data_IF_601659377952
#
_entry.id   IF_601659377952
#
_cell.length_a   1.000
_cell.length_b   1.000
_cell.length_c   1.000
_cell.angle_alpha   90.00
_cell.angle_beta   90.00
_cell.angle_gamma   90.00
#
_symmetry.space_group_name_H-M   'P 1'
#
loop_
_entity.id
_entity.type
_entity.pdbx_description
1 polymer ?
#
# COMPACT_ATOMS: atom_id res chain seq x y z
N UNK A 1 -28.63 -22.42 14.49
CA UNK A 1 -27.36 -21.59 14.26
C UNK A 1 -25.99 -22.06 14.66
N UNK A 2 -24.79 -21.61 14.13
CA UNK A 2 -23.90 -21.96 14.70
C UNK A 2 -23.47 -20.64 15.92
N UNK A 3 -21.94 -21.18 16.33
CA UNK A 3 -21.83 -19.93 17.80
C UNK A 3 -20.96 -19.32 16.43
N UNK A 4 -20.08 -19.30 15.36
CA UNK A 4 -19.95 -18.82 14.43
C UNK A 4 -20.80 -17.54 13.82
N UNK A 5 -22.15 -18.00 13.53
CA UNK A 5 -22.97 -17.62 12.73
C UNK A 5 -23.89 -16.20 13.91
N UNK A 6 -24.02 -16.49 15.35
CA UNK A 6 -24.19 -15.24 16.23
C UNK A 6 -22.79 -14.44 16.26
N UNK A 7 -21.90 -14.95 16.24
CA UNK A 7 -20.02 -13.58 16.23
C UNK A 7 -20.18 -12.92 15.14
N UNK A 8 -20.84 -13.32 13.60
CA UNK A 8 -20.76 -12.46 12.67
C UNK A 8 -22.30 -11.60 12.56
N UNK A 9 -23.40 -11.96 13.04
CA UNK A 9 -24.68 -11.30 13.55
C UNK A 9 -24.49 -10.25 14.65
N UNK A 10 -22.89 -10.64 15.51
CA UNK A 10 -22.84 -9.61 16.43
C UNK A 10 -22.16 -8.58 15.97
N UNK A 11 -20.79 -8.89 15.47
CA UNK A 11 -20.09 -7.87 14.38
C UNK A 11 -21.00 -7.31 13.14
N UNK A 12 -21.85 -7.78 13.04
CA UNK A 12 -23.11 -6.52 11.59
C UNK A 12 -24.00 -5.61 12.54
N UNK A 13 -24.01 -6.00 13.82
CA UNK A 13 -24.99 -5.06 14.53
C UNK A 13 -24.42 -3.36 14.89
N UNK A 14 -22.96 -3.70 15.30
CA UNK A 14 -22.12 -2.89 15.33
C UNK A 14 -21.65 -1.71 14.58
N UNK A 15 -22.27 -1.78 13.23
CA UNK A 15 -21.38 -1.51 12.05
C UNK A 15 -22.65 -0.57 11.07
N UNK A 16 -24.02 0.14 11.76
CA UNK A 16 -24.64 0.68 11.30
C UNK A 16 -24.52 2.12 11.50
N UNK A 17 -23.49 2.11 12.60
CA UNK A 17 -23.41 3.78 12.94
C UNK A 17 -21.75 4.53 12.89
N UNK A 18 -21.69 4.35 11.45
CA UNK A 18 -20.36 4.96 10.58
C UNK A 18 -20.27 6.84 10.69
N UNK A 19 -21.34 7.08 11.38
CA UNK A 19 -21.86 8.80 10.74
C UNK A 19 -20.75 9.24 11.83
N UNK A 20 -19.45 9.82 11.66
CA UNK A 20 -19.11 10.57 12.62
C UNK A 20 -19.95 11.89 12.82
N UNK A 21 -20.44 12.31 13.68
CA UNK A 21 -21.58 13.56 14.35
C UNK A 21 -20.31 14.42 14.24
N UNK A 22 -21.02 15.47 13.03
CA UNK A 22 -20.02 16.97 12.73
C UNK A 22 -21.25 17.81 13.81
N UNK A 23 -20.18 17.79 15.52
CA UNK A 23 -20.16 18.91 16.06
C UNK A 23 -19.63 19.85 15.23
N UNK A 24 -19.91 21.18 15.25
CA UNK A 24 -19.14 22.27 14.04
C UNK A 24 -17.91 22.65 15.30
N UNK A 25 -16.59 22.65 14.43
CA UNK A 25 -15.50 23.38 14.70
C UNK A 25 -14.43 22.24 15.31
N UNK A 26 -14.57 21.09 15.89
CA UNK A 26 -13.49 20.19 16.61
C UNK A 26 -13.01 19.08 15.27
N UNK A 27 -11.72 19.08 15.00
CA UNK A 27 -11.14 18.01 13.80
C UNK A 27 -11.19 17.50 14.45
N UNK A 28 -10.80 15.83 13.60
CA UNK A 28 -10.80 14.22 14.20
C UNK A 28 -9.05 14.68 14.70
N UNK A 29 -8.94 13.60 15.92
CA UNK A 29 -7.70 12.91 16.13
C UNK A 29 -7.74 11.97 14.94
N UNK A 30 -5.98 11.92 14.55
CA UNK A 30 -5.45 11.32 13.29
C UNK A 30 -4.72 10.27 13.62
N UNK A 31 -4.59 9.07 13.46
CA UNK A 31 -3.19 8.40 13.85
C UNK A 31 -3.02 7.80 12.36
N UNK A 32 -1.86 8.09 11.70
CA UNK A 32 -1.05 6.82 11.00
C UNK A 32 -0.22 6.15 11.10
N UNK A 33 0.07 4.87 10.59
CA UNK A 33 0.87 3.43 10.98
C UNK A 33 1.07 3.75 8.94
N UNK A 34 2.76 3.55 8.94
CA UNK A 34 3.19 3.63 7.48
C UNK A 34 4.90 3.06 7.62
N UNK A 35 4.60 2.26 6.56
CA UNK A 35 6.22 1.40 6.87
C UNK A 35 7.23 3.06 6.30
N UNK A 36 8.78 2.68 6.83
CA UNK A 36 9.47 3.69 6.60
C UNK A 36 9.90 3.58 5.47
N UNK A 37 9.47 4.60 4.27
CA UNK A 37 9.88 3.96 2.86
C UNK A 37 9.37 5.29 2.50
N UNK A 38 9.43 5.82 0.99
CA UNK A 38 9.26 7.09 0.27
C UNK A 38 7.61 7.37 0.29
N UNK A 39 6.77 6.18 0.07
CA UNK A 39 5.75 6.02 0.18
C UNK A 39 5.13 6.69 0.67
N UNK A 40 5.06 5.88 2.19
CA UNK A 40 4.99 5.81 3.62
C UNK A 40 5.18 7.59 3.89
N UNK A 41 6.56 8.04 3.75
CA UNK A 41 6.69 9.50 4.55
C UNK A 41 5.87 10.47 3.19
N UNK A 42 5.45 10.16 1.95
CA UNK A 42 4.78 11.43 1.18
C UNK A 42 3.01 10.84 1.58
N UNK A 43 3.16 10.12 1.95
CA UNK A 43 1.54 9.87 2.90
C UNK A 43 1.34 10.60 4.26
N UNK A 44 2.49 10.59 4.56
CA UNK A 44 2.58 11.36 6.24
C UNK A 44 2.44 12.32 5.85
N UNK A 45 3.07 13.55 4.68
CA UNK A 45 3.39 14.63 4.86
C UNK A 45 1.77 15.27 4.21
N UNK A 46 1.42 14.66 3.61
CA UNK A 46 -0.33 14.54 2.58
C UNK A 46 -1.09 14.53 3.98
N UNK A 47 -1.11 13.36 4.18
CA UNK A 47 -2.02 13.42 6.10
C UNK A 47 -1.63 14.68 7.25
N UNK A 48 -0.54 15.27 7.12
CA UNK A 48 0.03 16.47 7.83
C UNK A 48 -0.57 17.93 7.28
N UNK A 49 -0.54 17.91 6.13
CA UNK A 49 -1.19 18.91 5.48
C UNK A 49 -2.63 19.51 5.62
N UNK A 50 -3.40 18.31 5.72
CA UNK A 50 -4.97 18.20 6.37
C UNK A 50 -5.46 18.21 7.58
N UNK A 51 -4.22 17.61 8.15
CA UNK A 51 -4.37 16.91 9.76
C UNK A 51 -3.24 17.56 10.40
N UNK A 52 -2.67 18.61 11.07
CA UNK A 52 -1.50 19.02 11.39
C UNK A 52 -0.80 18.13 12.74
N UNK A 53 -1.79 18.28 13.09
CA UNK A 53 -1.80 17.42 14.80
C UNK A 53 -2.20 16.10 14.48
N UNK A 54 -1.75 15.27 13.33
CA UNK A 54 -1.48 13.97 13.30
C UNK A 54 -0.53 13.37 13.68
N UNK A 55 -0.54 12.30 14.62
CA UNK A 55 0.38 11.18 14.99
C UNK A 55 0.53 10.59 13.90
N UNK A 56 2.08 10.42 13.48
CA UNK A 56 2.86 9.41 12.43
C UNK A 56 3.34 8.67 13.40
N UNK A 57 3.59 7.13 12.55
CA UNK A 57 4.56 6.49 12.90
C UNK A 57 5.10 5.45 11.91
N UNK A 58 5.97 5.70 11.62
CA UNK A 58 6.55 5.08 10.92
C UNK A 58 7.74 3.84 11.41
N UNK A 59 8.02 2.93 10.30
CA UNK A 59 8.46 1.78 10.89
C UNK A 59 8.63 0.60 9.94
N UNK A 60 9.51 -0.68 10.70
CA UNK A 60 9.81 -1.88 9.47
C UNK A 60 9.14 -3.35 9.56
N UNK A 61 9.43 -3.99 8.80
CA UNK A 61 9.09 -5.27 9.01
C UNK A 61 9.49 -5.71 10.15
N UNK A 62 9.10 -6.42 11.35
CA UNK A 62 9.70 -7.09 12.72
C UNK A 62 9.94 -5.94 13.75
N UNK A 63 9.12 -5.15 13.64
CA UNK A 63 9.37 -3.71 14.93
C UNK A 63 8.17 -3.99 15.31
N UNK A 64 8.44 -3.76 16.69
CA UNK A 64 6.73 -3.95 17.64
C UNK A 64 6.41 -2.26 17.08
N UNK A 65 4.68 -3.12 17.74
CA UNK A 65 3.69 -2.08 17.08
C UNK A 65 4.06 -0.76 18.17
N UNK A 66 3.86 0.48 17.49
CA UNK A 66 4.33 1.79 18.85
C UNK A 66 3.60 1.96 19.84
N UNK A 67 3.86 1.91 21.47
CA UNK A 67 4.06 2.08 22.24
C UNK A 67 2.73 3.18 22.39
N UNK A 68 0.91 2.91 23.22
CA UNK A 68 0.33 3.60 24.09
C UNK A 68 -0.36 4.20 21.74
N UNK A 69 -0.01 3.89 21.45
CA UNK A 69 -0.97 3.77 20.02
C UNK A 69 -2.62 3.78 20.42
N UNK A 70 -3.25 5.09 19.73
CA UNK A 70 -4.67 5.28 20.04
C UNK A 70 -4.81 5.83 21.13
N UNK A 71 -3.89 5.93 22.27
CA UNK A 71 -4.14 6.19 23.81
C UNK A 71 -4.13 7.60 23.90
N UNK A 72 -5.25 8.33 24.88
CA UNK A 72 -5.06 9.63 24.95
C UNK A 72 -4.67 9.85 26.52
N UNK A 73 -3.89 10.60 26.86
CA UNK A 73 -3.51 10.86 28.40
C UNK A 73 -4.85 11.54 29.25
N UNK A 74 -5.27 12.66 27.92
CA UNK A 74 -6.28 13.49 28.81
C UNK A 74 -7.78 12.73 28.40
N UNK A 75 -8.13 11.55 28.07
CA UNK A 75 -9.31 10.82 27.84
C UNK A 75 -9.43 10.82 29.29
N UNK A 76 -11.04 11.09 29.70
CA UNK A 76 -11.39 10.28 31.12
C UNK A 76 -12.19 9.56 30.62
N UNK A 77 -12.14 8.74 31.37
CA UNK A 77 -12.99 7.07 30.81
C UNK A 77 -14.39 8.12 30.35
N UNK A 78 -15.08 8.32 29.42
CA UNK A 78 -15.85 8.28 29.02
C UNK A 78 -16.21 9.40 27.66
N UNK A 79 -15.20 10.24 27.76
CA UNK A 79 -14.67 11.29 26.71
C UNK A 79 -15.00 10.49 25.33
N UNK A 80 -15.40 11.54 24.38
CA UNK A 80 -15.74 11.18 23.43
C UNK A 80 -14.72 10.24 21.91
N UNK A 81 -14.94 8.76 22.23
CA UNK A 81 -13.63 8.14 21.35
C UNK A 81 -14.35 8.43 19.47
N UNK A 82 -15.75 9.00 19.40
CA UNK A 82 -16.40 9.04 18.20
C UNK A 82 -15.48 9.94 16.87
N UNK A 83 -14.74 10.19 17.22
CA UNK A 83 -13.56 10.92 16.13
C UNK A 83 -12.17 11.01 16.42
N UNK A 84 -11.83 9.61 16.58
CA UNK A 84 -10.44 9.50 16.78
C UNK A 84 -10.31 8.04 15.26
N UNK A 85 -9.34 8.63 14.61
CA UNK A 85 -9.24 7.74 13.31
C UNK A 85 -7.77 7.46 12.71
N UNK A 86 -7.59 6.03 12.84
CA UNK A 86 -6.49 5.34 12.24
C UNK A 86 -6.49 4.89 10.78
N UNK A 87 -4.99 5.30 10.31
CA UNK A 87 -4.92 5.33 8.49
C UNK A 87 -4.02 4.49 8.88
N UNK A 88 -3.66 3.13 7.69
CA UNK A 88 -2.93 2.12 7.83
C UNK A 88 -2.47 2.18 6.23
N UNK A 89 -1.38 2.95 5.98
CA UNK A 89 -0.96 2.94 4.59
C UNK A 89 0.68 2.30 4.62
N UNK A 90 0.52 0.90 4.03
CA UNK A 90 1.53 -0.35 3.54
C UNK A 90 2.49 -0.63 5.24
N UNK A 91 1.97 -0.46 6.23
CA UNK A 91 1.66 -0.57 7.28
C UNK A 91 2.45 -2.09 7.38
N UNK A 92 3.61 -2.09 8.42
CA UNK A 92 4.00 -3.80 8.45
C UNK A 92 3.75 -3.85 9.80
N UNK A 93 2.79 -3.93 10.46
CA UNK A 93 1.87 -4.39 11.53
C UNK A 93 0.78 -4.55 11.37
N UNK A 94 0.36 -5.52 12.19
CA UNK A 94 -0.63 -6.50 12.20
C UNK A 94 -1.62 -5.62 13.72
N UNK A 95 -2.60 -4.96 13.43
CA UNK A 95 -2.71 -4.29 14.62
C UNK A 95 -4.24 -5.38 15.81
N UNK A 96 -3.89 -5.60 16.69
CA UNK A 96 -4.87 -6.22 17.33
C UNK A 96 -6.22 -5.80 17.86
N UNK A 97 -7.28 -6.74 17.80
CA UNK A 97 -8.56 -5.68 18.16
C UNK A 97 -8.60 -4.94 19.07
N UNK A 98 -8.33 -5.27 20.19
CA UNK A 98 -7.75 -4.18 21.62
C UNK A 98 -7.57 -3.37 21.57
N UNK A 99 -6.36 -2.86 20.05
CA UNK A 99 -5.96 -1.29 20.17
C UNK A 99 -7.12 -0.52 18.95
N UNK A 100 -7.48 -1.45 18.07
CA UNK A 100 -8.54 -1.10 17.21
C UNK A 100 -9.58 -0.62 17.96
N UNK A 101 -10.49 -0.97 18.61
CA UNK A 101 -11.56 -0.71 19.52
C UNK A 101 -11.14 1.13 19.76
N UNK A 102 -9.63 1.06 20.17
CA UNK A 102 -9.52 3.14 20.49
C UNK A 102 -9.91 3.87 19.54
N UNK A 103 -10.00 3.42 18.57
CA UNK A 103 -10.38 4.13 17.35
C UNK A 103 -11.96 4.28 17.14
N UNK A 104 -12.65 5.48 16.63
CA UNK A 104 -13.84 5.33 16.23
C UNK A 104 -13.90 4.57 14.16
N UNK A 105 -12.83 5.06 13.98
CA UNK A 105 -12.71 4.16 11.82
C UNK A 105 -11.17 4.28 11.88
N UNK A 106 -10.91 2.89 11.37
CA UNK A 106 -9.47 2.39 11.09
C UNK A 106 -9.69 2.03 9.67
N UNK A 107 -9.13 2.27 8.68
CA UNK A 107 -8.68 2.56 7.28
C UNK A 107 -7.41 1.54 7.44
N UNK A 108 -7.71 0.39 6.29
CA UNK A 108 -6.77 0.24 5.36
C UNK A 108 -6.15 0.34 3.55
N UNK A 109 -5.45 0.78 3.43
CA UNK A 109 -5.08 1.30 1.77
C UNK A 109 -4.13 -0.14 1.60
N UNK A 110 -4.89 -0.90 0.93
CA UNK A 110 -3.97 -2.40 0.64
C UNK A 110 -3.66 -2.07 -0.97
N UNK A 111 -2.50 -2.47 -1.42
CA UNK A 111 -2.08 -2.32 -2.58
C UNK A 111 -2.20 -3.06 -3.22
N UNK A 112 -3.05 -3.68 -3.63
CA UNK A 112 -3.97 -4.79 -4.24
C UNK A 112 -5.45 -4.63 -4.62
N UNK A 113 -6.15 -5.16 -5.91
CA UNK A 113 -7.45 -5.17 -5.71
C UNK A 113 -8.29 -6.30 -5.19
N UNK A 114 -9.60 -5.98 -5.03
CA UNK A 114 -10.20 -6.70 -4.24
C UNK A 114 -10.18 -8.39 -4.07
N UNK A 115 -9.28 -9.25 -5.87
CA UNK A 115 -9.13 -10.31 -5.73
C UNK A 115 -7.59 -11.08 -5.34
N UNK A 116 -6.82 -10.28 -4.72
CA UNK A 116 -5.29 -9.82 -4.65
C UNK A 116 -5.39 -9.73 -3.11
N UNK A 117 -6.16 -9.97 -1.99
CA UNK A 117 -5.47 -9.84 -0.46
C UNK A 117 -4.73 -10.16 0.04
N UNK A 118 -4.11 -9.99 0.96
CA UNK A 118 -2.79 -10.12 1.91
C UNK A 118 -1.59 -10.22 1.06
N UNK A 119 -0.62 -11.08 1.62
CA UNK A 119 1.16 -11.35 1.18
C UNK A 119 1.18 -11.66 -0.13
N UNK A 120 1.93 -10.67 -1.01
CA UNK A 120 2.46 -11.27 -2.31
C UNK A 120 1.11 -10.86 -3.55
N UNK A 121 0.33 -10.00 -3.24
CA UNK A 121 -0.79 -9.58 -4.13
C UNK A 121 -0.49 -9.30 -5.45
N UNK A 122 0.90 -8.77 -5.44
CA UNK A 122 1.30 -8.17 -7.10
C UNK A 122 1.56 -9.81 -7.99
N UNK A 123 2.37 -10.45 -7.03
CA UNK A 123 3.16 -11.96 -7.55
C UNK A 123 2.20 -12.77 -7.68
N UNK A 124 1.16 -12.68 -7.48
CA UNK A 124 -0.13 -13.76 -7.43
C UNK A 124 -0.94 -13.13 -8.51
N UNK A 125 -0.90 -11.42 -9.02
CA UNK A 125 -2.28 -11.06 -9.85
C UNK A 125 -0.94 -11.11 -10.73
N UNK A 126 0.44 -11.00 -11.23
CA UNK A 126 1.39 -11.42 -12.62
C UNK A 126 1.46 -13.03 -12.75
N UNK A 127 1.50 -13.83 -11.26
CA UNK A 127 1.30 -15.24 -11.81
C UNK A 127 -0.22 -15.76 -12.65
N UNK A 128 -0.95 -15.33 -11.99
CA UNK A 128 -2.27 -15.71 -12.70
C UNK A 128 -2.49 -15.01 -14.10
N UNK A 129 -1.95 -14.15 -14.33
CA UNK A 129 -1.84 -13.54 -15.79
C UNK A 129 -2.93 -12.58 -15.61
N UNK A 130 -3.65 -11.80 -14.78
CA UNK A 130 -4.50 -11.10 -14.38
C UNK A 130 -4.53 -9.19 -15.64
N UNK A 131 -5.76 -9.35 -16.33
CA UNK A 131 -5.92 -8.48 -17.13
C UNK A 131 -5.84 -6.92 -16.66
N UNK A 132 -6.75 -7.05 -15.38
CA UNK A 132 -6.74 -5.90 -14.81
C UNK A 132 -6.48 -5.94 -13.03
N UNK A 133 -5.82 -4.81 -12.64
CA UNK A 133 -5.40 -4.63 -11.11
C UNK A 133 -5.83 -3.55 -10.36
N UNK A 134 -5.50 -3.19 -9.08
CA UNK A 134 -6.23 -2.19 -8.55
C UNK A 134 -5.52 -2.06 -7.36
N UNK A 135 -6.04 -0.81 -6.13
CA UNK A 135 -5.73 -0.68 -5.12
C UNK A 135 -7.17 -0.89 -3.89
N UNK A 136 -7.29 -0.79 -3.00
CA UNK A 136 -8.47 -0.71 -1.75
C UNK A 136 -8.21 0.11 -0.73
N UNK A 137 -8.77 0.63 -0.51
CA UNK A 137 -9.35 1.38 1.01
C UNK A 137 -10.57 0.73 2.09
N UNK A 138 -10.07 0.46 2.62
CA UNK A 138 -11.28 -0.74 3.41
C UNK A 138 -10.99 -0.66 5.01
N UNK A 139 -12.17 -0.44 5.77
CA UNK A 139 -11.55 -0.98 7.02
C UNK A 139 -11.43 -2.03 7.43
N UNK A 140 -10.48 -1.09 8.63
CA UNK A 140 -9.74 -2.57 9.51
C UNK A 140 -10.14 -3.29 10.53
N UNK A 141 -10.01 -4.86 10.42
CA UNK A 141 -9.95 -5.71 11.40
C UNK A 141 -9.15 -6.13 11.82
N UNK A 142 -9.16 -6.85 12.98
CA UNK A 142 -7.70 -7.77 13.52
C UNK A 142 -7.33 -8.52 12.59
N UNK A 143 -8.23 -9.16 11.63
CA UNK A 143 -7.60 -9.84 10.65
C UNK A 143 -7.61 -9.02 9.05
N UNK A 144 -6.13 -9.73 8.49
CA UNK A 144 -5.57 -8.77 7.52
C UNK A 144 -6.99 -8.35 6.59
N UNK A 145 -6.78 -7.95 5.93
CA UNK A 145 -7.57 -7.40 4.02
C UNK A 145 -9.00 -8.19 4.49
N UNK A 146 -9.91 -7.90 5.84
CA UNK A 146 -11.52 -8.64 5.37
C UNK A 146 -12.48 -7.59 5.94
N UNK A 147 -12.17 -6.71 6.16
CA UNK A 147 -13.12 -5.42 6.30
C UNK A 147 -14.20 -5.12 4.92
N UNK A 148 -14.66 -4.67 5.51
CA UNK A 148 -15.96 -3.55 4.26
C UNK A 148 -14.93 -2.33 3.62
N UNK A 149 -14.93 -2.77 2.31
CA UNK A 149 -14.46 -2.13 1.25
C UNK A 149 -15.11 -0.66 1.05
N UNK A 150 -14.03 0.42 1.68
CA UNK A 150 -14.85 1.44 1.12
C UNK A 150 -14.61 2.20 -0.17
N UNK A 151 -13.67 1.77 -1.17
CA UNK A 151 -13.25 2.24 -2.37
C UNK A 151 -12.47 1.04 -3.17
N UNK A 152 -12.18 1.02 -4.06
CA UNK A 152 -11.84 0.28 -4.93
C UNK A 152 -11.26 1.37 -6.06
N UNK A 153 -9.80 1.35 -6.80
CA UNK A 153 -9.36 2.33 -7.75
C UNK A 153 -9.02 0.96 -9.19
N UNK A 154 -9.29 0.67 -9.92
CA UNK A 154 -8.88 -0.58 -10.77
C UNK A 154 -8.04 0.03 -12.04
N UNK A 155 -7.47 -0.09 -12.60
CA UNK A 155 -6.34 -0.46 -13.75
C UNK A 155 -6.19 -1.49 -15.11
N UNK A 156 -5.46 -1.35 -16.21
CA UNK A 156 -5.48 -2.21 -16.90
C UNK A 156 -3.60 -2.68 -16.58
N UNK A 157 -3.65 -4.26 -16.43
CA UNK A 157 -2.51 -4.43 -16.51
C UNK A 157 -1.27 -4.94 -17.56
N UNK A 158 -0.14 -4.45 -18.01
CA UNK A 158 0.44 -4.69 -19.02
C UNK A 158 0.50 -6.29 -19.29
N UNK A 159 1.59 -6.80 -20.53
CA UNK A 159 1.61 -8.20 -20.90
C UNK A 159 2.72 -8.68 -20.22
N UNK A 160 3.98 -7.18 -20.28
CA UNK A 160 4.92 -7.21 -20.15
C UNK A 160 5.62 -6.95 -18.75
N UNK A 161 4.29 -6.31 -17.97
CA UNK A 161 3.92 -5.71 -16.47
C UNK A 161 5.40 -6.57 -15.67
N UNK A 162 6.19 -6.33 -15.10
CA UNK A 162 6.72 -6.84 -14.01
C UNK A 162 6.31 -6.67 -12.44
N UNK A 163 7.00 -7.20 -11.29
CA UNK A 163 6.58 -6.97 -10.02
C UNK A 163 7.07 -4.96 -9.73
N UNK A 164 7.91 -4.71 -10.18
CA UNK A 164 8.13 -3.55 -9.74
C UNK A 164 7.67 -2.42 -10.76
N UNK A 165 6.68 -2.71 -11.68
CA UNK A 165 6.30 -1.76 -12.35
C UNK A 165 5.08 -1.74 -11.80
N UNK A 166 4.49 -3.11 -11.74
CA UNK A 166 3.04 -3.00 -10.98
C UNK A 166 2.99 -2.50 -9.70
N UNK A 167 3.91 -2.81 -8.72
CA UNK A 167 3.87 -1.83 -7.23
C UNK A 167 4.26 -0.64 -7.70
N UNK A 168 4.85 -0.25 -8.57
CA UNK A 168 4.89 1.55 -8.68
C UNK A 168 3.73 2.16 -9.42
N UNK A 169 3.06 1.52 -10.46
CA UNK A 169 1.74 1.69 -10.41
C UNK A 169 1.07 2.12 -9.69
N UNK A 170 0.68 0.94 -9.03
CA UNK A 170 -0.82 0.65 -7.42
C UNK A 170 0.01 1.47 -6.68
N UNK A 171 1.01 1.88 -6.40
CA UNK A 171 1.48 3.23 -5.14
C UNK A 171 0.64 4.27 -5.86
N UNK A 172 0.84 5.17 -7.15
CA UNK A 172 0.78 6.37 -7.59
C UNK A 172 -1.01 6.16 -7.13
N UNK A 173 -1.73 4.87 -8.19
CA UNK A 173 -3.12 5.25 -7.71
C UNK A 173 -3.33 5.12 -6.54
N UNK A 174 -3.08 4.22 -5.67
CA UNK A 174 -3.10 4.36 -4.25
C UNK A 174 -3.26 5.45 -2.99
N UNK A 175 -2.17 6.11 -3.66
CA UNK A 175 -1.99 7.47 -3.38
C UNK A 175 -3.06 8.68 -3.74
N UNK A 176 -3.63 8.40 -4.91
CA UNK A 176 -4.61 9.04 -5.05
C UNK A 176 -5.67 8.98 -4.51
N UNK A 177 -6.20 7.62 -4.41
CA UNK A 177 -7.37 7.21 -3.55
C UNK A 177 -7.33 7.30 -2.40
N UNK A 178 -6.17 7.77 -1.43
CA UNK A 178 -5.64 7.46 -0.41
C UNK A 178 -6.12 9.68 -0.10
N UNK A 179 -5.78 10.15 -1.01
CA UNK A 179 -6.01 11.63 -1.00
C UNK A 179 -7.48 11.70 -0.88
N UNK A 180 -8.54 11.31 -1.82
CA UNK A 180 -9.72 11.33 -1.81
C UNK A 180 -10.38 10.76 -0.49
N UNK A 181 -9.88 9.41 0.11
CA UNK A 181 -10.21 9.21 1.85
C UNK A 181 -9.94 10.53 2.77
N UNK A 182 -8.85 11.26 2.54
CA UNK A 182 -8.27 12.44 3.60
C UNK A 182 -9.42 13.37 3.24
N UNK A 183 -9.37 13.90 2.21
CA UNK A 183 -10.79 14.59 1.36
C UNK A 183 -11.92 14.53 2.67
N UNK A 184 -12.64 13.73 2.57
CA UNK A 184 -13.93 13.10 2.75
C UNK A 184 -14.07 12.90 4.54
N UNK A 185 -12.17 12.62 5.19
CA UNK A 185 -12.25 12.92 6.27
C UNK A 185 -12.46 14.50 7.07
N UNK A 186 -11.53 15.13 6.33
CA UNK A 186 -11.63 16.45 6.40
C UNK A 186 -12.76 17.26 6.20
N UNK A 187 -13.50 16.58 5.71
CA UNK A 187 -15.15 17.46 5.55
C UNK A 187 -15.98 16.77 6.35
N UNK A 188 -15.58 15.75 7.19
CA UNK A 188 -16.57 14.69 8.21
C UNK A 188 -17.86 14.43 6.71
N UNK A 189 -17.34 13.97 5.71
CA UNK A 189 -18.35 12.68 4.96
C UNK A 189 -18.71 11.93 5.66
N UNK A 190 -19.93 10.70 5.70
CA UNK A 190 -19.70 9.35 5.79
C UNK A 190 -18.96 8.72 4.50
N UNK A 191 -17.87 7.43 5.36
CA UNK A 191 -17.27 7.13 4.28
C UNK A 191 -18.47 6.06 3.56
N UNK A 192 -18.62 6.01 2.07
CA UNK A 192 -19.10 4.87 1.53
C UNK A 192 -18.67 3.57 2.03
N UNK A 193 -19.50 2.75 1.53
CA UNK A 193 -19.05 1.02 1.86
C UNK A 193 -19.93 0.53 0.03
N UNK A 194 -18.99 -0.14 -0.13
CA UNK A 194 -19.06 -1.05 -1.64
C UNK A 194 -19.77 -2.36 -1.29
N UNK A 195 -21.02 -2.58 -1.87
CA UNK A 195 -21.60 -3.75 -1.79
C UNK A 195 -20.72 -5.30 -2.09
N UNK A 196 -19.88 -4.81 -3.04
CA UNK A 196 -18.59 -5.28 -3.88
C UNK A 196 -17.67 -5.56 -2.45
N UNK A 197 -17.57 -7.17 -2.06
CA UNK A 197 -16.59 -7.61 -0.75
C UNK A 197 -15.41 -8.16 -1.75
N UNK A 198 -14.22 -8.84 -0.84
CA UNK A 198 -13.22 -9.40 -1.05
C UNK A 198 -14.02 -10.88 -1.54
N UNK A 199 -13.18 -11.27 -3.37
CA UNK A 199 -13.45 -12.44 -3.66
C UNK A 199 -12.96 -13.72 -3.24
N UNK A 200 -12.02 -13.64 -2.32
CA UNK A 200 -11.36 -14.57 -1.88
C UNK A 200 -10.38 -14.25 -0.37
N UNK A 201 -9.87 -15.36 0.57
CA UNK A 201 -9.34 -15.11 1.53
C UNK A 201 -7.79 -14.66 1.39
N UNK A 202 -7.31 -13.80 2.40
CA UNK A 202 -5.76 -13.30 2.08
C UNK A 202 -5.02 -14.30 2.08
N UNK A 203 -3.82 -14.17 1.53
CA UNK A 203 -3.17 -15.22 0.53
C UNK A 203 -2.00 -14.86 1.76
N UNK A 204 -1.43 -16.08 2.08
CA UNK A 204 -0.61 -15.94 2.74
C UNK A 204 1.57 -16.35 2.53
N UNK A 205 1.72 -15.93 3.18
CA UNK A 205 3.32 -16.32 3.41
C UNK A 205 3.69 -17.86 3.15
N UNK A 206 3.26 -18.83 3.63
CA UNK A 206 3.30 -19.65 3.46
C UNK A 206 3.10 -20.11 1.69
N UNK A 207 2.21 -19.65 1.03
CA UNK A 207 1.83 -19.25 -0.15
C UNK A 207 2.61 -18.65 -1.10
N UNK A 208 3.12 -17.61 -1.07
CA UNK A 208 3.65 -16.62 -1.14
C UNK A 208 5.22 -17.69 -1.23
N UNK A 209 5.76 -18.05 -0.12
CA UNK A 209 7.16 -19.07 -0.42
C UNK A 209 6.72 -20.25 -0.76
N UNK A 210 5.39 -20.84 -1.85
CA UNK A 210 5.38 -21.89 -2.34
C UNK A 210 5.27 -21.46 -3.98
N UNK A 211 4.67 -20.68 -3.95
CA UNK A 211 5.17 -19.73 -5.74
C UNK A 211 6.79 -19.51 -6.10
N UNK A 212 7.42 -18.62 -5.01
CA UNK A 212 8.80 -18.45 -4.97
C UNK A 212 9.83 -19.77 -4.74
N UNK A 213 9.43 -21.57 -5.11
CA UNK A 213 10.14 -22.68 -4.73
C UNK A 213 9.98 -23.00 -6.33
N UNK A 214 10.96 -23.24 -6.61
CA UNK A 214 10.91 -24.11 -8.02
C UNK A 214 11.76 -25.51 -7.89
N UNK A 215 11.11 -26.31 -8.71
CA UNK A 215 11.37 -28.01 -8.24
C UNK A 215 11.91 -28.06 -9.84
N UNK A 216 12.97 -29.38 -10.05
CA UNK A 216 13.53 -29.69 -11.10
C UNK A 216 12.42 -30.02 -12.51
N UNK A 217 11.49 -30.76 -11.72
CA UNK A 217 10.13 -31.37 -12.73
C UNK A 217 9.29 -30.26 -12.86
N UNK A 218 9.51 -28.93 -13.01
CA UNK A 218 8.39 -27.92 -13.24
C UNK A 218 8.69 -27.82 -14.57
N UNK A 219 7.46 -27.63 -15.48
CA UNK A 219 7.58 -27.56 -16.86
C UNK A 219 7.92 -25.92 -17.27
N UNK A 220 9.20 -26.38 -18.04
CA UNK A 220 9.49 -24.67 -18.65
C UNK A 220 8.48 -23.25 -18.69
N UNK A 221 7.40 -23.82 -19.15
CA UNK A 221 6.38 -22.62 -18.72
C UNK A 221 5.99 -22.02 -17.50
N UNK A 222 6.14 -23.16 -16.67
CA UNK A 222 5.98 -22.45 -15.15
C UNK A 222 6.81 -22.11 -14.76
N UNK A 223 7.46 -22.62 -14.52
CA UNK A 223 9.27 -22.02 -14.08
C UNK A 223 9.18 -20.68 -14.75
N UNK A 224 9.21 -19.85 -16.02
CA UNK A 224 8.97 -19.09 -16.12
C UNK A 224 7.84 -17.52 -15.83
N UNK A 225 6.99 -18.98 -15.84
CA UNK A 225 5.22 -17.52 -14.96
C UNK A 225 6.22 -17.41 -13.34
N UNK A 226 6.67 -18.50 -12.61
CA UNK A 226 6.92 -18.08 -11.48
C UNK A 226 7.92 -17.38 -11.45
N UNK A 227 8.91 -17.17 -12.19
CA UNK A 227 10.26 -16.50 -12.06
C UNK A 227 9.58 -14.64 -12.32
N UNK A 228 9.20 -14.77 -13.71
CA UNK A 228 8.44 -13.30 -13.62
C UNK A 228 7.32 -12.58 -12.81
N UNK A 229 6.60 -13.73 -11.92
CA UNK A 229 6.08 -13.22 -10.62
C UNK A 229 6.75 -13.10 -9.36
N UNK A 230 8.17 -13.07 -9.42
CA UNK A 230 8.78 -13.29 -8.02
C UNK A 230 10.13 -12.46 -8.12
N UNK A 231 10.51 -12.36 -9.59
CA UNK A 231 11.46 -11.05 -9.99
C UNK A 231 10.96 -9.87 -9.09
N UNK A 232 12.31 -9.44 -8.66
CA UNK A 232 11.74 -8.29 -7.97
C UNK A 232 13.39 -7.85 -7.31
N UNK A 233 14.06 -6.40 -7.90
CA UNK A 233 15.46 -6.12 -7.63
C UNK A 233 15.19 -5.89 -6.31
N UNK A 234 16.71 -6.32 -5.90
CA UNK A 234 17.22 -6.36 -4.57
C UNK A 234 16.99 -7.19 -3.54
N UNK A 235 15.48 -8.25 -3.98
CA UNK A 235 15.08 -9.17 -3.16
C UNK A 235 15.47 -10.30 -3.22
N UNK A 236 15.26 -10.95 -2.31
CA UNK A 236 15.61 -13.06 -2.48
C UNK A 236 14.33 -13.12 -3.16
N UNK A 237 14.41 -13.43 -4.93
CA UNK A 237 13.40 -13.73 -5.80
C UNK A 237 13.05 -15.30 -5.14
N UNK A 238 12.38 -16.17 -6.48
CA UNK A 238 12.55 -17.45 -6.27
C UNK A 238 13.41 -18.60 -6.10
N UNK A 239 13.41 -19.26 -5.87
CA UNK A 239 14.63 -20.55 -5.57
C UNK A 239 14.42 -21.73 -5.45
N UNK A 240 15.59 -22.60 -5.83
CA UNK A 240 15.59 -24.13 -6.03
C UNK A 240 16.47 -24.80 -5.06
N UNK A 241 16.17 -25.49 -4.71
CA UNK A 241 16.94 -26.47 -3.19
C UNK A 241 17.84 -27.70 -4.17
N UNK A 242 18.61 -27.76 -4.06
CA UNK A 242 19.78 -28.73 -4.71
C UNK A 242 20.52 -29.53 -3.31
N UNK A 243 20.92 -30.76 -3.44
CA UNK A 243 22.05 -31.33 -2.48
C UNK A 243 22.83 -30.49 -1.62
N UNK A 244 23.51 -29.42 -2.07
CA UNK A 244 24.34 -28.70 -1.69
C UNK A 244 24.15 -27.26 -0.99
N UNK A 245 22.79 -27.37 -1.17
CA UNK A 245 21.84 -25.80 -0.41
C UNK A 245 20.89 -24.95 -1.45
N UNK A 246 20.54 -23.79 -0.92
CA UNK A 246 19.47 -23.11 -1.92
C UNK A 246 20.11 -21.90 -2.59
N UNK A 247 19.16 -22.10 -3.80
CA UNK A 247 19.77 -21.09 -4.92
C UNK A 247 19.12 -20.11 -4.95
N UNK A 248 19.14 -18.82 -5.49
CA UNK A 248 18.03 -18.07 -5.85
C UNK A 248 17.96 -17.19 -7.54
N UNK A 249 17.00 -17.91 -8.04
CA UNK A 249 17.05 -16.79 -9.72
C UNK A 249 16.86 -15.33 -9.55
N UNK A 250 17.87 -15.01 -10.15
CA UNK A 250 18.21 -13.81 -10.35
C UNK A 250 18.98 -12.60 -9.45
N UNK A 251 19.77 -11.42 -9.93
CA UNK A 251 20.73 -10.81 -8.83
C UNK A 251 20.93 -9.76 -10.03
N UNK A 252 19.63 -8.89 -10.20
CA UNK A 252 19.67 -7.67 -10.53
C UNK A 252 19.80 -6.78 -9.45
N UNK A 253 21.38 -6.30 -9.72
CA UNK A 253 22.46 -5.41 -8.90
C UNK A 253 21.35 -4.32 -8.95
N UNK A 254 21.22 -3.05 -7.72
CA UNK A 254 20.49 -2.25 -7.32
C UNK A 254 18.82 -1.63 -6.87
N UNK A 255 18.47 -1.16 -6.20
CA UNK A 255 17.11 -1.20 -5.48
C UNK A 255 15.95 -0.87 -6.68
N UNK A 256 15.11 -1.50 -6.10
CA UNK A 256 13.68 -1.23 -7.02
C UNK A 256 12.84 -0.38 -7.01
N UNK A 257 12.28 0.40 -8.56
CA UNK A 257 12.10 1.33 -8.70
C UNK A 257 11.30 2.01 -7.57
N UNK A 258 10.18 1.26 -6.66
CA UNK A 258 9.84 1.92 -5.41
C UNK A 258 10.25 2.21 -4.45
N UNK A 259 11.51 1.58 -4.18
CA UNK A 259 12.53 2.46 -3.41
C UNK A 259 13.59 3.50 -4.37
N UNK A 260 13.66 3.84 -5.13
CA UNK A 260 14.42 4.74 -5.89
C UNK A 260 13.91 6.37 -5.25
N UNK A 261 14.65 6.99 -4.55
CA UNK A 261 14.33 8.24 -4.12
C UNK A 261 14.64 9.48 -5.30
N UNK A 262 15.60 8.87 -6.57
CA UNK A 262 15.38 9.97 -7.65
C UNK A 262 14.13 10.05 -8.46
N UNK A 263 13.55 8.95 -8.43
CA UNK A 263 12.07 8.94 -9.78
C UNK A 263 11.29 11.11 -9.06
N UNK A 264 11.26 11.40 -8.71
CA UNK A 264 10.99 12.64 -8.23
C UNK A 264 12.11 13.54 -7.91
N UNK A 265 13.16 13.31 -7.61
CA UNK A 265 13.79 14.87 -8.03
C UNK A 265 13.84 15.34 -9.11
N UNK A 266 12.65 16.65 -9.68
CA UNK A 266 13.01 17.06 -10.34
C UNK A 266 13.81 18.36 -10.13
N UNK A 267 14.91 17.95 -11.38
CA UNK A 267 16.32 19.21 -11.33
C UNK A 267 15.46 20.50 -11.25
N UNK A 268 15.86 21.21 -10.50
CA UNK A 268 15.38 22.34 -10.85
C UNK A 268 15.78 23.36 -11.78
N UNK A 269 16.93 22.68 -12.48
CA UNK A 269 17.81 23.12 -13.59
C UNK A 269 17.05 22.79 -15.22
N UNK A 270 16.14 22.09 -14.99
CA UNK A 270 15.63 21.45 -16.03
C UNK A 270 14.27 22.31 -17.02
N UNK A 271 14.20 23.65 -16.20
CA UNK A 271 13.52 24.55 -16.60
C UNK A 271 13.48 24.68 -18.34
N UNK A 272 12.86 24.39 -19.02
CA UNK A 272 12.94 24.60 -20.87
C UNK A 272 13.06 26.04 -20.78
N UNK A 273 15.01 26.46 -21.16
CA UNK A 273 14.09 28.25 -21.72
C UNK A 273 14.61 27.92 -23.14
N UNK A 274 12.76 28.19 -23.92
CA UNK A 274 12.89 28.38 -25.38
C UNK A 274 12.21 29.97 -25.38
N UNK A 275 13.71 30.43 -25.87
CA UNK A 275 13.37 31.25 -27.42
C UNK A 275 14.73 31.61 -28.27
N UNK A 276 15.01 30.94 -29.02
CA UNK A 276 14.89 31.88 -30.21
C UNK A 276 16.52 32.56 -30.49
N UNK A 277 17.64 32.01 -31.62
CA UNK A 277 18.45 32.88 -32.04
C UNK A 277 19.18 32.23 -33.04
N UNK A 278 18.91 31.45 -34.35
CA UNK A 278 19.40 31.16 -35.30
C UNK A 278 20.46 32.29 -35.99
N UNK A 279 21.70 32.05 -36.64
CA UNK A 279 22.05 32.26 -37.41
C UNK A 279 23.72 31.35 -37.71
N UNK A 280 24.02 30.56 -38.86
CA UNK A 280 24.75 30.22 -39.64
C UNK A 280 26.04 30.71 -39.49
N UNK A 281 27.15 29.74 -40.51
CA UNK A 281 28.48 29.34 -40.28
C UNK A 281 29.50 30.18 -40.43
N UNK A 282 30.93 30.00 -39.93
CA UNK A 282 31.96 30.13 -40.25
C UNK A 282 32.97 31.65 -40.16
N UNK A 283 34.03 31.54 -40.12
CA UNK A 283 35.25 31.20 -40.93
C UNK A 283 36.66 30.05 -39.96
N UNK A 284 37.20 29.35 -40.76
CA UNK A 284 38.80 28.76 -40.33
C UNK A 284 39.37 30.38 -40.52
N UNK A 285 40.33 30.04 -39.22
CA UNK A 285 41.41 30.66 -39.29
C UNK A 285 42.69 29.51 -38.68
N UNK A 286 43.71 29.61 -39.88
CA UNK A 286 45.03 28.71 -40.14
C UNK A 286 45.57 29.70 -38.94
N UNK A 287 47.05 28.84 -38.94
CA UNK A 287 48.28 29.20 -37.99
C UNK A 287 48.60 28.32 -36.50
N UNK A 288 49.11 27.39 -36.64
CA UNK A 288 50.57 27.37 -36.35
C UNK A 288 51.45 26.90 -35.07
N UNK A 289 51.81 25.83 -34.56
CA UNK A 289 52.55 25.21 -35.67
C UNK A 289 52.83 23.60 -35.05
#
# INVERSE_FOLDING_TARGET
MSLDDAVLMRESKAQHEDAIPAEPGARPRVNLLAKDHQWGRIAAAWLRALFPDAVVHLGAVGMPLPEGLGRDPAASAGTCRRRHILLSFLSPWIVPQTVLDRFAVAINFHPGSREYPGTGCYNFALYEGAREYGCVAHHMLARVDRGRIIAERRFPMAEDETVESLQFKTLAVMLGLYSEILAMLAAGACLPILEQGWTRPPFRRRQLDALMRITADMPIGEVRRRLRATDYPGFLNAWIDRPDGRYHYGLREGPALAFRQDLFAIDPEERPTSAEGTKAPRPRDTAGA
#
